data_IF_630190858055
#
_entry.id   IF_630190858055
#
_cell.length_a   1.000
_cell.length_b   1.000
_cell.length_c   1.000
_cell.angle_alpha   90.00
_cell.angle_beta   90.00
_cell.angle_gamma   90.00
#
_symmetry.space_group_name_H-M   'P 1'
#
loop_
_entity.id
_entity.type
_entity.pdbx_description
1 polymer ?
#
# COMPACT_ATOMS: atom_id res chain seq x y z
N UNK A 1 -0.71 -23.24 -8.01
CA UNK A 1 -0.48 -22.57 -8.44
C UNK A 1 0.17 -21.52 -7.53
N UNK A 2 1.72 -21.73 -7.71
CA UNK A 2 2.91 -21.41 -6.24
C UNK A 2 2.66 -19.92 -5.85
N UNK A 3 2.88 -19.52 -4.68
CA UNK A 3 2.37 -18.24 -3.55
C UNK A 3 3.67 -17.31 -4.61
N UNK A 4 4.83 -17.90 -5.21
CA UNK A 4 5.79 -16.75 -5.31
C UNK A 4 5.80 -16.40 -6.85
N UNK A 5 4.84 -17.35 -7.19
CA UNK A 5 3.86 -16.84 -9.27
C UNK A 5 2.94 -15.70 -8.86
N UNK A 6 2.42 -16.14 -8.04
CA UNK A 6 1.27 -15.12 -8.03
C UNK A 6 1.81 -13.64 -7.42
N UNK A 7 2.45 -13.61 -6.51
CA UNK A 7 3.22 -12.45 -5.81
C UNK A 7 3.79 -11.79 -7.53
N UNK A 8 4.69 -12.09 -8.33
CA UNK A 8 5.31 -11.91 -9.06
C UNK A 8 4.81 -11.43 -10.36
N UNK A 9 3.46 -11.89 -10.42
CA UNK A 9 1.91 -11.26 -11.52
C UNK A 9 1.88 -9.85 -10.63
N UNK A 10 1.51 -10.12 -9.21
CA UNK A 10 1.31 -8.55 -8.16
C UNK A 10 2.45 -7.71 -8.71
N UNK A 11 3.63 -8.07 -8.68
CA UNK A 11 4.18 -7.17 -8.72
C UNK A 11 4.75 -6.30 -9.41
N UNK A 12 4.03 -7.32 -11.26
CA UNK A 12 4.29 -7.08 -12.64
C UNK A 12 3.03 -5.80 -12.96
N UNK A 13 1.88 -6.22 -12.04
CA UNK A 13 0.59 -5.14 -12.00
C UNK A 13 0.87 -3.41 -11.21
N UNK A 14 1.47 -4.07 -10.11
CA UNK A 14 2.27 -2.79 -9.60
C UNK A 14 3.05 -1.52 -10.71
N UNK A 15 3.57 -2.15 -11.55
CA UNK A 15 4.39 -1.73 -12.28
C UNK A 15 3.72 -0.73 -13.30
N UNK A 16 2.57 -1.47 -13.94
CA UNK A 16 1.70 -0.89 -14.58
C UNK A 16 0.92 0.40 -14.36
N UNK A 17 0.85 -0.12 -12.62
CA UNK A 17 0.18 0.94 -12.10
C UNK A 17 0.88 2.50 -11.89
N UNK A 18 2.14 1.91 -11.84
CA UNK A 18 3.04 2.97 -11.56
C UNK A 18 3.44 4.01 -13.04
N UNK A 19 3.36 3.48 -13.84
CA UNK A 19 3.45 3.64 -15.21
C UNK A 19 2.05 4.60 -15.98
N UNK A 20 0.89 4.04 -15.24
CA UNK A 20 0.03 4.80 -15.73
C UNK A 20 -0.60 6.56 -14.49
N UNK A 21 0.39 6.35 -13.81
CA UNK A 21 0.48 7.04 -12.46
C UNK A 21 -0.69 7.20 -12.10
N UNK A 22 -1.63 5.92 -11.69
CA UNK A 22 -2.56 5.73 -10.72
C UNK A 22 -1.68 5.20 -9.80
N UNK A 23 -0.58 4.85 -9.35
CA UNK A 23 -0.13 5.10 -8.10
C UNK A 23 1.16 5.91 -8.20
N UNK A 24 1.16 6.81 -7.20
CA UNK A 24 3.01 7.53 -7.07
C UNK A 24 3.71 6.38 -6.47
N UNK A 25 5.35 6.64 -6.83
CA UNK A 25 6.02 5.81 -6.85
C UNK A 25 6.51 5.56 -4.77
N UNK A 26 5.89 6.54 -3.80
CA UNK A 26 6.38 6.16 -2.51
C UNK A 26 4.79 5.27 -2.04
N UNK A 27 3.97 5.68 -2.79
CA UNK A 27 2.34 4.50 -2.86
C UNK A 27 2.95 2.86 -3.02
N UNK A 28 3.22 3.03 -4.64
CA UNK A 28 3.94 2.21 -5.00
C UNK A 28 4.99 1.12 -3.75
N UNK A 29 5.92 1.52 -3.02
CA UNK A 29 6.80 1.24 -2.45
C UNK A 29 5.86 0.24 -0.81
N UNK A 30 5.13 0.63 -0.71
CA UNK A 30 4.14 0.57 0.23
C UNK A 30 3.73 -0.64 0.12
N UNK A 31 2.82 -0.54 -1.23
CA UNK A 31 2.58 -1.58 -1.53
C UNK A 31 3.06 -2.74 -1.59
N UNK A 32 4.55 -2.34 -2.17
CA UNK A 32 5.49 -3.75 -2.51
C UNK A 32 5.96 -4.12 -1.29
N UNK A 33 5.78 -3.31 0.23
CA UNK A 33 5.80 -3.88 1.67
C UNK A 33 4.84 -4.64 1.61
N UNK A 34 3.60 -4.53 1.77
CA UNK A 34 2.14 -5.17 1.65
C UNK A 34 2.16 -6.07 1.11
N UNK A 35 2.42 -6.48 0.02
CA UNK A 35 2.30 -7.85 -0.94
C UNK A 35 3.22 -9.27 0.27
N UNK A 36 4.26 -8.35 0.41
CA UNK A 36 5.42 -9.37 1.14
C UNK A 36 5.01 -9.52 2.39
N UNK A 37 3.86 -8.87 3.15
CA UNK A 37 3.61 -8.68 4.57
C UNK A 37 2.13 -8.78 4.64
N UNK A 38 1.35 -9.11 4.38
CA UNK A 38 0.21 -9.58 4.44
C UNK A 38 -1.13 -8.69 5.60
N UNK A 39 -1.25 -7.70 6.10
CA UNK A 39 -1.81 -8.02 7.12
C UNK A 39 -1.23 -7.12 8.14
N UNK A 40 -0.14 -6.00 7.69
CA UNK A 40 0.67 -4.97 7.90
C UNK A 40 -0.23 -3.75 8.52
N UNK A 41 0.25 -3.06 9.63
CA UNK A 41 -0.10 -1.80 9.90
C UNK A 41 0.73 -1.03 9.42
N UNK A 42 0.41 0.23 8.45
CA UNK A 42 0.79 1.13 8.85
C UNK A 42 0.28 2.48 8.98
N UNK A 43 0.92 3.28 10.24
CA UNK A 43 0.47 5.03 10.82
C UNK A 43 1.07 5.63 9.83
N UNK A 44 0.76 6.91 9.87
CA UNK A 44 1.11 8.19 9.30
C UNK A 44 2.31 8.67 10.00
N UNK A 45 2.54 8.63 11.48
CA UNK A 45 3.92 8.84 11.87
C UNK A 45 4.72 7.89 11.63
N UNK A 46 4.57 6.68 11.37
CA UNK A 46 5.32 5.93 11.17
C UNK A 46 6.02 5.55 9.90
N UNK A 47 5.03 5.95 8.74
CA UNK A 47 5.44 6.60 7.06
C UNK A 47 6.36 8.05 7.29
N UNK A 48 6.03 8.83 7.93
CA UNK A 48 6.61 9.83 8.12
C UNK A 48 8.31 9.55 8.48
N UNK A 49 7.95 8.92 9.20
CA UNK A 49 9.65 8.65 9.86
C UNK A 49 11.00 7.24 8.94
N UNK A 50 9.88 6.53 7.90
CA UNK A 50 10.42 5.28 6.98
C UNK A 50 10.76 6.31 5.92
N UNK A 51 9.89 6.98 5.31
CA UNK A 51 9.95 7.83 4.08
C UNK A 51 10.39 9.32 4.20
N UNK A 52 10.96 9.59 5.43
CA UNK A 52 11.36 10.83 5.48
C UNK A 52 10.82 12.39 4.81
N UNK A 53 9.14 12.08 4.46
CA UNK A 53 8.27 13.08 4.20
C UNK A 53 7.57 14.04 5.36
N UNK A 54 7.00 15.03 5.15
CA UNK A 54 5.93 15.99 5.69
C UNK A 54 4.38 15.07 6.16
N UNK A 55 4.17 14.89 7.50
CA UNK A 55 3.15 14.72 8.01
C UNK A 55 2.22 14.72 7.29
N UNK A 56 1.72 15.78 6.46
CA UNK A 56 0.91 16.25 5.05
C UNK A 56 1.19 15.09 4.14
N UNK A 57 2.19 14.98 3.45
CA UNK A 57 2.37 14.26 2.69
C UNK A 57 1.80 12.73 2.70
N UNK A 58 2.64 12.25 3.86
CA UNK A 58 2.39 10.95 4.48
C UNK A 58 0.73 10.58 4.48
N UNK A 59 0.29 11.57 4.70
CA UNK A 59 -1.66 11.46 5.16
C UNK A 59 -1.93 11.01 3.89
N UNK A 60 -1.51 12.07 3.25
CA UNK A 60 -2.06 11.80 1.50
C UNK A 60 -1.59 10.56 0.75
N UNK A 61 -0.59 10.19 0.74
CA UNK A 61 -0.11 9.11 0.12
C UNK A 61 -0.84 7.86 0.96
N UNK A 62 -0.59 7.61 2.29
CA UNK A 62 -1.97 6.89 2.82
C UNK A 62 -3.30 6.58 2.82
N UNK A 63 -4.28 7.85 2.57
CA UNK A 63 -5.36 8.11 2.32
C UNK A 63 -5.84 8.29 0.83
N UNK A 64 -5.11 8.25 0.24
CA UNK A 64 -5.46 8.18 -1.48
C UNK A 64 -4.99 6.87 -2.12
N UNK A 65 -4.27 6.11 -1.15
CA UNK A 65 -4.54 4.33 -1.55
C UNK A 65 -5.40 3.28 -0.83
N UNK A 66 -6.48 3.61 -2.18
CA UNK A 66 -7.60 2.77 -1.77
C UNK A 66 -6.99 1.29 -1.63
N UNK A 67 -5.69 0.68 -1.74
CA UNK A 67 -5.50 -0.76 -1.31
C UNK A 67 -5.57 -0.89 -0.39
N UNK A 68 -5.35 0.11 0.97
CA UNK A 68 -5.49 -0.68 2.12
C UNK A 68 -6.68 0.12 2.74
N UNK A 69 -6.82 -0.73 3.99
CA UNK A 69 -8.18 -0.66 4.66
C UNK A 69 -7.73 0.45 6.01
N UNK A 70 -8.47 1.66 5.89
CA UNK A 70 -8.19 2.56 6.92
C UNK A 70 -8.99 2.83 8.41
N UNK A 71 -8.46 2.07 9.27
CA UNK A 71 -8.93 2.34 10.72
C UNK A 71 -8.77 3.25 11.36
N UNK A 72 -9.78 3.84 12.71
CA UNK A 72 -9.20 5.06 13.50
C UNK A 72 -9.52 3.69 14.70
N UNK A 73 -8.33 3.79 15.02
CA UNK A 73 -7.62 3.70 16.46
C UNK A 73 -7.09 4.73 17.55
N UNK A 74 -7.76 5.12 18.84
CA UNK A 74 -8.25 6.05 19.27
C UNK A 74 -7.96 7.22 18.78
N UNK A 75 -7.35 8.38 18.81
CA UNK A 75 -6.81 9.50 18.13
C UNK A 75 -6.05 9.19 16.60
N UNK A 76 -5.45 8.11 16.65
CA UNK A 76 -4.70 8.10 14.90
C UNK A 76 -5.69 6.96 14.10
N UNK A 77 -5.22 7.12 13.36
CA UNK A 77 -5.59 6.44 11.64
C UNK A 77 -4.32 5.44 11.64
N UNK A 78 -4.70 4.28 11.45
CA UNK A 78 -3.84 2.91 11.01
C UNK A 78 -4.23 2.53 9.35
N UNK A 79 -3.62 2.05 8.46
CA UNK A 79 -3.88 1.87 7.58
C UNK A 79 -3.24 0.33 6.91
N UNK A 80 -4.00 -0.86 7.13
CA UNK A 80 -4.09 -1.86 7.30
C UNK A 80 -3.89 -2.85 6.13
N UNK A 81 -2.96 -3.48 5.31
CA UNK A 81 -2.99 -4.36 4.44
C UNK A 81 -4.04 -5.46 4.34
N UNK A 82 -5.01 -5.53 3.04
CA UNK A 82 -5.71 -6.65 3.55
C UNK A 82 -5.29 -8.10 2.87
N UNK A 83 -5.20 -9.13 3.75
CA UNK A 83 -4.93 -10.52 4.03
C UNK A 83 -4.94 -10.68 2.30
N UNK A 84 -6.04 -10.45 1.27
CA UNK A 84 -6.13 -10.50 -0.08
C UNK A 84 -5.76 -9.50 -0.46
N UNK A 85 -4.80 -8.64 -0.42
CA UNK A 85 -4.40 -7.31 -0.89
C UNK A 85 -3.90 -7.51 -2.66
N UNK A 86 -3.15 -8.90 -2.89
CA UNK A 86 -3.31 -8.96 -3.96
C UNK A 86 -4.25 -9.25 -5.04
N UNK A 87 -5.63 -9.84 -4.28
CA UNK A 87 -6.94 -9.90 -5.18
C UNK A 87 -7.20 -8.28 -5.77
N UNK A 88 -7.08 -7.39 -4.24
CA UNK A 88 -7.70 -6.17 -4.71
C UNK A 88 -6.92 -5.08 -5.49
N UNK A 89 -5.52 -5.77 -6.00
CA UNK A 89 -4.56 -5.07 -6.52
C UNK A 89 -5.07 -5.56 -7.85
N UNK A 90 -5.21 -6.55 -8.04
CA UNK A 90 -5.76 -7.26 -9.50
C UNK A 90 -7.40 -6.28 -9.63
N UNK A 91 -7.92 -6.25 -9.19
CA UNK A 91 -9.19 -5.20 -9.16
C UNK A 91 -8.65 -3.94 -9.88
N UNK A 92 -7.78 -3.53 -8.84
CA UNK A 92 -7.58 -1.75 -8.91
C UNK A 92 -7.55 -1.36 -10.72
N UNK A 93 -8.96 -0.77 -10.63
CA UNK A 93 -8.82 0.65 -11.90
C UNK A 93 -9.12 1.66 -11.63
#
# INVERSE_FOLDING_TARGET
MDKKQNQQQTLKLLAVYLADRRLNPRQAMIVQHAIKDPGMGYTIAGYKLSYHVSYATAKSDLEKLDLLQQFKRERAFVFIAPNDLGQGIKAYQ
#
